data_IF_981520124641
#
_entry.id   IF_981520124641
#
_cell.length_a   1.000
_cell.length_b   1.000
_cell.length_c   1.000
_cell.angle_alpha   90.00
_cell.angle_beta   90.00
_cell.angle_gamma   90.00
#
_symmetry.space_group_name_H-M   'P 1'
#
loop_
_entity.id
_entity.type
_entity.pdbx_description
1 polymer ?
#
# COMPACT_ATOMS: atom_id res chain seq x y z
N UNK A 1 -6.41 -1.44 -9.29
CA UNK A 1 -7.47 -2.72 -9.05
C UNK A 1 -6.93 -3.81 -8.45
N UNK A 2 -7.06 -3.85 -6.61
CA UNK A 2 -6.69 -4.50 -5.39
C UNK A 2 -6.65 -5.99 -6.00
N UNK A 3 -7.83 -6.86 -6.40
CA UNK A 3 -8.33 -7.71 -6.89
C UNK A 3 -7.22 -8.79 -7.59
N UNK A 4 -6.79 -7.56 -9.37
CA UNK A 4 -6.01 -7.98 -9.99
C UNK A 4 -4.46 -8.00 -9.75
N UNK A 5 -4.04 -7.44 -8.61
CA UNK A 5 -3.02 -7.42 -7.96
C UNK A 5 -3.00 -8.65 -7.43
N UNK A 6 -4.06 -8.87 -6.17
CA UNK A 6 -3.96 -9.98 -5.29
C UNK A 6 -4.06 -11.44 -6.07
N UNK A 7 -4.55 -11.29 -7.03
CA UNK A 7 -4.62 -12.62 -8.29
C UNK A 7 -3.47 -12.76 -8.78
N UNK A 8 -2.91 -11.74 -9.61
CA UNK A 8 -1.52 -11.76 -10.26
C UNK A 8 -0.60 -12.58 -8.65
N UNK A 9 -0.39 -12.34 -7.78
CA UNK A 9 0.77 -12.53 -6.69
C UNK A 9 0.01 -13.82 -6.45
N UNK A 10 -1.18 -14.19 -6.28
CA UNK A 10 -1.45 -15.90 -5.69
C UNK A 10 -1.41 -16.60 -6.62
N UNK A 11 -1.55 -16.08 -8.28
CA UNK A 11 -0.55 -17.16 -9.71
C UNK A 11 0.49 -17.54 -9.13
N UNK A 12 1.29 -16.61 -9.34
CA UNK A 12 2.81 -16.53 -8.81
C UNK A 12 3.41 -17.43 -7.30
N UNK A 13 2.40 -17.37 -6.76
CA UNK A 13 2.79 -18.12 -5.50
C UNK A 13 2.02 -19.67 -5.70
N UNK A 14 1.37 -20.02 -6.86
CA UNK A 14 0.89 -21.47 -6.73
C UNK A 14 -0.59 -21.58 -5.86
N UNK A 15 -1.23 -20.21 -5.61
CA UNK A 15 -2.26 -20.50 -4.27
C UNK A 15 -3.87 -20.31 -5.21
N UNK A 16 -4.45 -20.71 -5.05
CA UNK A 16 -6.32 -20.32 -6.02
C UNK A 16 -6.14 -19.99 -4.70
N UNK A 17 -7.57 -19.08 -5.19
CA UNK A 17 -7.92 -17.75 -4.59
C UNK A 17 -9.39 -17.97 -5.32
N UNK A 18 -10.26 -17.91 -4.20
CA UNK A 18 -11.94 -17.37 -4.34
C UNK A 18 -11.96 -15.84 -5.34
N UNK A 19 -12.39 -15.57 -6.63
CA UNK A 19 -13.03 -14.48 -7.25
C UNK A 19 -11.63 -14.32 -7.81
N UNK A 20 -10.87 -15.37 -8.41
CA UNK A 20 -9.46 -14.77 -9.14
C UNK A 20 -10.38 -14.05 -10.42
N UNK A 21 -9.18 -12.73 -10.44
CA UNK A 21 -9.64 -12.21 -11.68
C UNK A 21 -8.13 -12.43 -12.41
N UNK A 22 -8.73 -11.98 -13.76
CA UNK A 22 -7.28 -11.75 -15.13
C UNK A 22 -6.79 -10.39 -15.10
N UNK A 23 -5.29 -10.74 -14.17
CA UNK A 23 -4.32 -8.76 -14.69
C UNK A 23 -4.70 -8.87 -15.86
N UNK A 24 -4.03 -7.31 -15.82
CA UNK A 24 -3.56 -6.65 -17.36
C UNK A 24 -2.10 -7.27 -17.00
N UNK A 25 -1.39 -6.90 -17.97
CA UNK A 25 -0.20 -6.96 -17.97
C UNK A 25 0.30 -6.32 -17.72
N UNK A 26 0.27 -4.81 -17.49
CA UNK A 26 0.70 -3.88 -16.60
C UNK A 26 0.53 -4.11 -15.21
N UNK A 27 -0.60 -4.91 -14.66
CA UNK A 27 -0.61 -5.15 -13.01
C UNK A 27 0.82 -6.50 -13.07
N UNK A 28 0.34 -7.40 -13.88
CA UNK A 28 1.86 -8.96 -14.28
C UNK A 28 3.03 -7.84 -13.91
N UNK A 29 3.52 -7.14 -14.91
CA UNK A 29 4.40 -6.47 -15.04
C UNK A 29 4.89 -5.72 -14.07
N UNK A 30 4.44 -4.74 -12.97
CA UNK A 30 4.40 -3.96 -11.71
C UNK A 30 4.84 -5.08 -10.39
N UNK A 31 3.74 -6.34 -10.44
CA UNK A 31 4.24 -7.35 -9.49
C UNK A 31 5.33 -8.25 -9.56
N UNK A 32 5.44 -8.77 -11.10
CA UNK A 32 6.81 -9.41 -11.21
C UNK A 32 8.60 -8.44 -10.90
N UNK A 33 7.94 -7.57 -11.18
CA UNK A 33 9.41 -6.26 -10.32
C UNK A 33 9.26 -6.12 -8.99
N UNK A 34 8.23 -5.97 -7.78
CA UNK A 34 8.11 -6.00 -6.39
C UNK A 34 8.64 -7.48 -5.76
N UNK A 35 8.29 -8.46 -6.77
CA UNK A 35 8.53 -9.58 -6.35
C UNK A 35 9.86 -10.25 -6.48
N UNK A 36 10.50 -9.89 -7.70
CA UNK A 36 12.02 -10.20 -7.96
C UNK A 36 12.73 -8.92 -7.02
N UNK A 37 12.39 -7.52 -6.42
CA UNK A 37 13.32 -7.05 -5.81
C UNK A 37 13.18 -7.24 -4.35
N UNK A 38 11.87 -7.81 -3.97
CA UNK A 38 11.69 -8.19 -2.65
C UNK A 38 12.31 -9.68 -2.25
N UNK A 39 12.22 -10.96 -3.34
CA UNK A 39 12.64 -12.31 -3.10
C UNK A 39 14.19 -12.21 -3.03
N UNK A 40 14.53 -11.48 -4.25
CA UNK A 40 16.09 -11.68 -4.77
C UNK A 40 16.32 -10.60 -4.10
N UNK A 41 16.02 -9.94 -2.94
CA UNK A 41 16.93 -8.86 -1.93
C UNK A 41 18.22 -8.95 -1.96
N UNK A 42 18.85 -10.44 -1.51
CA UNK A 42 20.27 -10.50 -1.68
C UNK A 42 20.64 -10.74 -3.03
N UNK A 43 20.48 -10.77 -3.58
CA UNK A 43 21.52 -10.57 -5.48
C UNK A 43 21.44 -9.21 -5.31
N UNK A 44 22.85 -8.90 -6.35
CA UNK A 44 23.07 -7.27 -6.78
C UNK A 44 21.79 -6.20 -7.44
N UNK A 45 21.85 -5.60 -7.09
CA UNK A 45 21.19 -5.01 -8.53
C UNK A 45 22.08 -4.21 -9.48
N UNK A 46 21.54 -4.43 -10.45
CA UNK A 46 22.74 -4.12 -11.91
C UNK A 46 22.26 -3.69 -12.71
N UNK A 47 22.44 -2.87 -13.74
CA UNK A 47 21.62 -2.47 -14.86
C UNK A 47 20.77 -3.54 -15.17
N UNK A 48 21.29 -4.50 -15.47
CA UNK A 48 20.54 -5.59 -16.42
C UNK A 48 19.46 -6.00 -15.76
N UNK A 49 19.51 -5.75 -14.55
CA UNK A 49 18.00 -6.13 -13.50
C UNK A 49 17.04 -4.64 -13.42
N UNK A 50 17.16 -3.76 -13.43
CA UNK A 50 17.06 -2.56 -14.07
C UNK A 50 16.25 -2.04 -15.34
N UNK A 51 16.49 -2.74 -16.10
CA UNK A 51 16.54 -3.18 -17.59
C UNK A 51 14.98 -3.96 -17.90
N UNK A 52 15.01 -4.91 -16.77
CA UNK A 52 14.21 -6.26 -16.86
C UNK A 52 13.08 -5.45 -16.20
N UNK A 53 13.76 -4.98 -15.52
CA UNK A 53 12.09 -4.06 -14.52
C UNK A 53 11.58 -3.48 -15.80
N UNK A 54 12.48 -1.84 -16.12
CA UNK A 54 11.59 -1.32 -17.04
C UNK A 54 10.98 -2.20 -18.05
N UNK A 55 11.47 -3.13 -18.73
CA UNK A 55 10.54 -4.50 -20.03
C UNK A 55 9.42 -4.68 -18.97
N UNK A 56 9.46 -5.29 -18.01
CA UNK A 56 7.68 -5.29 -17.39
C UNK A 56 6.97 -4.52 -17.15
N UNK A 57 7.49 -2.95 -17.21
CA UNK A 57 6.60 -2.08 -16.44
C UNK A 57 6.20 -1.66 -18.29
N UNK A 58 6.38 -1.83 -19.03
CA UNK A 58 6.06 -1.21 -20.28
C UNK A 58 6.50 -2.21 -21.43
N UNK A 59 6.09 -3.52 -21.26
CA UNK A 59 6.14 -4.85 -22.48
C UNK A 59 5.75 -4.11 -24.17
N UNK A 60 4.81 -3.16 -24.23
CA UNK A 60 4.23 -2.31 -25.45
C UNK A 60 5.62 -1.89 -26.07
N UNK A 61 6.65 -1.09 -25.05
CA UNK A 61 7.23 0.25 -25.63
C UNK A 61 6.72 1.30 -25.64
N UNK A 62 5.47 1.64 -25.04
CA UNK A 62 4.52 2.76 -24.69
C UNK A 62 4.48 2.81 -23.30
N UNK A 63 4.73 4.23 -22.62
CA UNK A 63 3.70 4.93 -21.63
C UNK A 63 2.41 5.72 -22.59
N UNK A 64 1.14 5.19 -21.85
CA UNK A 64 0.35 5.81 -22.23
C UNK A 64 0.24 5.75 -24.08
N UNK A 65 -0.19 6.89 -24.71
CA UNK A 65 0.12 7.29 -26.57
C UNK A 65 1.33 7.41 -26.17
N UNK A 66 3.05 7.71 -25.70
CA UNK A 66 3.91 8.21 -26.06
C UNK A 66 5.21 6.40 -26.19
N UNK A 67 5.42 6.86 -26.96
CA UNK A 67 6.81 5.92 -27.75
C UNK A 67 7.87 6.27 -26.37
N UNK A 68 8.43 5.32 -25.81
CA UNK A 68 9.68 5.40 -25.04
C UNK A 68 10.65 4.62 -25.32
N UNK A 69 11.99 4.95 -24.52
CA UNK A 69 13.06 3.82 -24.55
C UNK A 69 12.98 2.76 -23.74
N UNK A 70 12.54 1.75 -23.67
CA UNK A 70 12.41 0.77 -22.84
C UNK A 70 13.69 -0.32 -22.80
N UNK A 71 13.89 -0.66 -21.53
CA UNK A 71 15.45 -1.55 -21.19
C UNK A 71 16.53 -0.63 -21.22
N UNK A 72 16.47 0.56 -21.32
CA UNK A 72 17.35 1.55 -21.37
C UNK A 72 17.49 2.47 -20.88
N UNK A 73 18.23 3.14 -20.64
CA UNK A 73 18.53 4.50 -19.93
C UNK A 73 18.13 6.00 -21.22
N UNK A 74 17.17 6.74 -20.30
CA UNK A 74 16.97 7.53 -21.74
C UNK A 74 18.58 8.55 -22.46
N UNK A 75 17.96 8.90 -23.62
CA UNK A 75 18.87 10.19 -23.98
C UNK A 75 18.41 11.16 -24.32
N UNK A 76 17.00 11.79 -23.66
CA UNK A 76 17.11 13.15 -24.07
C UNK A 76 17.11 13.59 -22.73
N UNK A 77 17.00 15.21 -22.59
CA UNK A 77 16.90 15.92 -21.58
C UNK A 77 15.60 15.26 -20.96
N UNK A 78 15.10 14.90 -19.63
CA UNK A 78 14.16 15.12 -18.62
C UNK A 78 13.97 16.21 -17.54
N UNK A 79 12.79 16.87 -17.89
CA UNK A 79 11.84 17.83 -16.48
C UNK A 79 10.68 16.55 -15.86
N UNK A 80 10.44 16.89 -14.40
CA UNK A 80 9.40 17.15 -13.76
C UNK A 80 8.18 17.92 -14.28
N UNK A 81 7.59 17.75 -14.96
CA UNK A 81 6.29 18.53 -15.28
C UNK A 81 4.87 17.95 -14.29
N UNK A 82 4.09 19.37 -14.16
CA UNK A 82 2.81 19.11 -13.46
C UNK A 82 2.07 20.43 -14.59
N UNK A 83 0.09 19.87 -14.55
CA UNK A 83 0.24 21.06 -15.22
C UNK A 83 -0.39 20.68 -16.57
N UNK A 84 -1.09 21.26 -17.58
CA UNK A 84 -1.86 21.26 -18.95
C UNK A 84 -0.74 21.70 -19.45
N UNK A 85 -0.15 20.96 -20.81
CA UNK A 85 0.35 21.98 -21.96
C UNK A 85 0.84 23.38 -21.88
N UNK A 86 -0.56 24.04 -21.77
CA UNK A 86 -0.70 25.47 -21.83
C UNK A 86 0.04 25.86 -20.36
N UNK A 87 0.47 25.66 -18.87
CA UNK A 87 0.67 26.13 -17.97
C UNK A 87 1.41 24.90 -17.06
N UNK A 88 2.49 24.26 -17.52
CA UNK A 88 2.94 23.45 -17.21
C UNK A 88 4.27 23.82 -16.26
N UNK A 89 4.51 23.48 -15.09
CA UNK A 89 5.31 23.82 -14.11
C UNK A 89 6.52 22.70 -13.89
N UNK A 90 7.88 23.30 -14.09
CA UNK A 90 8.80 22.58 -14.07
C UNK A 90 9.19 22.35 -12.30
N UNK A 91 8.98 21.29 -11.88
CA UNK A 91 8.88 20.98 -10.28
C UNK A 91 10.40 20.07 -10.57
N UNK A 92 11.03 19.97 -11.28
CA UNK A 92 12.63 19.21 -11.09
C UNK A 92 13.28 19.45 -12.53
N UNK A 93 14.36 19.40 -12.87
CA UNK A 93 15.04 19.15 -14.08
C UNK A 93 16.24 17.93 -13.98
N UNK A 94 16.38 16.97 -13.93
CA UNK A 94 17.37 15.64 -13.88
C UNK A 94 18.38 16.24 -14.56
N UNK A 95 19.33 15.43 -14.56
CA UNK A 95 20.59 15.46 -14.62
C UNK A 95 20.65 15.47 -16.42
N UNK A 96 21.46 15.58 -16.79
CA UNK A 96 21.94 15.84 -18.70
C UNK A 96 21.98 13.95 -18.82
N UNK A 97 21.66 13.62 -19.93
CA UNK A 97 21.39 12.25 -20.66
C UNK A 97 22.65 11.46 -20.53
N UNK A 98 23.98 12.68 -20.97
CA UNK A 98 25.28 11.75 -21.26
C UNK A 98 25.76 11.45 -20.07
N UNK A 99 25.20 12.32 -18.24
CA UNK A 99 25.88 11.78 -17.23
C UNK A 99 25.33 10.59 -16.56
N UNK A 100 24.19 10.63 -17.20
CA UNK A 100 23.22 9.26 -16.19
C UNK A 100 23.78 7.85 -16.23
N UNK A 101 24.61 7.69 -17.19
CA UNK A 101 25.23 6.10 -16.89
C UNK A 101 25.86 6.18 -15.81
N UNK A 102 26.95 7.52 -15.83
CA UNK A 102 28.34 7.54 -14.94
C UNK A 102 26.99 7.85 -13.33
N UNK A 103 26.59 8.44 -13.01
CA UNK A 103 25.87 8.56 -11.53
C UNK A 103 25.01 7.22 -11.62
N UNK A 104 24.64 6.74 -12.35
CA UNK A 104 23.72 5.14 -12.54
C UNK A 104 24.97 3.94 -11.92
N UNK A 105 26.02 4.31 -12.36
CA UNK A 105 27.26 3.65 -12.16
C UNK A 105 27.78 4.07 -10.33
N UNK A 106 27.67 4.70 -9.81
CA UNK A 106 28.13 5.46 -9.05
C UNK A 106 27.12 4.91 -7.51
N UNK A 107 25.67 5.39 -7.81
CA UNK A 107 24.02 4.66 -7.50
C UNK A 107 24.66 3.18 -7.33
N UNK A 108 24.73 2.86 -8.40
CA UNK A 108 24.55 0.80 -8.40
C UNK A 108 25.74 0.24 -7.10
N UNK A 109 27.22 1.09 -7.56
CA UNK A 109 28.38 0.94 -6.97
C UNK A 109 28.07 0.95 -4.95
N UNK A 110 27.40 2.03 -4.56
CA UNK A 110 27.49 2.46 -3.34
C UNK A 110 26.01 1.23 -3.06
N UNK A 111 25.06 1.13 -3.29
CA UNK A 111 23.58 0.44 -3.24
C UNK A 111 24.25 -1.11 -3.00
N UNK A 112 25.51 -1.62 -3.68
CA UNK A 112 26.09 -3.02 -3.22
C UNK A 112 26.83 -3.03 -2.71
N UNK A 113 27.56 -2.02 -2.69
CA UNK A 113 28.68 -1.97 -1.23
C UNK A 113 28.94 -2.95 -0.21
N UNK A 114 29.85 -3.17 0.58
CA UNK A 114 29.22 -4.13 1.79
C UNK A 114 29.60 -3.22 3.13
N UNK A 115 30.23 -2.38 2.75
CA UNK A 115 30.55 -1.11 3.31
C UNK A 115 28.97 -0.25 4.02
N UNK A 116 28.09 -0.29 2.89
CA UNK A 116 26.88 0.49 2.54
C UNK A 116 25.84 -0.38 3.64
N UNK A 117 25.42 0.59 5.11
CA UNK A 117 24.63 -0.31 6.26
C UNK A 117 23.39 -0.80 5.39
N UNK A 118 23.44 -1.87 5.78
CA UNK A 118 21.69 -2.55 5.52
C UNK A 118 20.70 -1.87 6.83
N UNK A 119 19.92 -1.01 6.40
CA UNK A 119 19.34 -0.19 7.00
C UNK A 119 18.09 0.34 6.88
N UNK A 120 17.86 1.29 7.17
CA UNK A 120 15.77 1.90 6.79
C UNK A 120 16.20 2.99 6.17
N UNK A 121 17.74 3.48 6.69
CA UNK A 121 18.20 5.11 6.30
C UNK A 121 19.05 4.47 4.58
N UNK A 122 19.44 3.30 4.04
CA UNK A 122 19.52 2.98 2.80
C UNK A 122 18.71 2.94 2.14
N UNK A 123 17.40 2.32 2.54
CA UNK A 123 16.23 2.76 1.31
C UNK A 123 15.41 3.96 1.49
N UNK A 124 15.48 5.01 2.21
CA UNK A 124 15.44 6.14 2.06
C UNK A 124 16.01 6.82 0.77
N UNK A 125 17.47 6.73 1.06
CA UNK A 125 18.47 7.04 0.15
C UNK A 125 18.56 6.81 -0.35
N UNK A 126 18.66 5.57 -1.05
CA UNK A 126 18.29 4.49 -2.22
C UNK A 126 16.92 5.34 -3.30
N UNK A 127 15.90 5.43 -2.37
CA UNK A 127 15.16 5.96 -3.34
C UNK A 127 14.83 7.23 -3.72
N UNK A 128 15.43 8.32 -2.99
CA UNK A 128 15.28 9.01 -3.44
C UNK A 128 16.72 9.81 -4.56
N UNK A 129 18.07 9.02 -4.21
CA UNK A 129 18.81 9.25 -5.10
C UNK A 129 18.72 8.81 -6.38
N UNK A 130 17.94 7.33 -6.32
CA UNK A 130 17.56 6.98 -7.57
C UNK A 130 16.42 7.84 -8.54
N UNK A 131 15.61 8.50 -7.84
CA UNK A 131 14.53 9.33 -8.49
C UNK A 131 15.20 10.63 -8.82
N UNK A 132 16.05 11.16 -7.96
CA UNK A 132 16.66 12.52 -8.50
C UNK A 132 17.64 12.01 -10.00
N UNK A 133 18.37 10.86 -10.01
CA UNK A 133 18.91 10.57 -11.06
C UNK A 133 18.09 10.87 -12.38
N UNK A 134 16.78 10.19 -11.90
CA UNK A 134 15.75 9.74 -13.44
C UNK A 134 15.83 9.25 -14.56
N UNK A 135 16.48 8.17 -14.39
CA UNK A 135 17.40 7.63 -15.37
C UNK A 135 16.73 6.87 -16.66
N UNK A 136 15.05 6.98 -16.37
CA UNK A 136 14.08 6.28 -17.72
C UNK A 136 13.34 7.47 -18.09
N UNK A 137 12.85 7.20 -19.14
CA UNK A 137 11.65 8.48 -20.00
C UNK A 137 10.49 7.97 -19.08
N UNK A 138 10.25 7.33 -18.42
CA UNK A 138 9.13 6.87 -17.72
C UNK A 138 9.14 5.73 -16.66
N UNK A 139 8.48 5.33 -15.94
CA UNK A 139 8.57 4.32 -14.59
C UNK A 139 9.70 4.25 -13.21
N UNK A 140 10.34 6.08 -13.18
CA UNK A 140 11.17 5.82 -12.07
C UNK A 140 10.43 6.07 -11.04
N UNK A 141 9.39 6.74 -11.26
CA UNK A 141 8.66 5.97 -9.43
C UNK A 141 8.29 5.19 -9.02
N UNK A 142 8.04 4.10 -10.16
CA UNK A 142 7.84 2.96 -9.74
C UNK A 142 8.89 1.84 -9.09
N UNK A 143 10.00 1.87 -10.10
CA UNK A 143 11.59 1.64 -9.97
C UNK A 143 12.14 2.25 -8.49
N UNK A 144 12.30 3.41 -8.43
CA UNK A 144 12.73 3.86 -7.00
C UNK A 144 11.83 3.10 -5.65
N UNK A 145 10.68 2.70 -5.94
CA UNK A 145 9.58 2.56 -4.58
C UNK A 145 10.10 0.91 -4.71
N UNK A 146 10.59 0.08 -5.69
CA UNK A 146 11.07 -1.36 -6.12
C UNK A 146 12.32 -1.30 -5.43
N UNK A 147 13.04 -0.27 -5.76
CA UNK A 147 14.52 -0.60 -4.74
C UNK A 147 14.27 -0.23 -3.74
N UNK A 148 13.61 0.52 -3.08
CA UNK A 148 13.46 1.10 -1.64
C UNK A 148 12.95 -0.67 -1.35
N UNK A 149 12.08 -1.03 -1.63
CA UNK A 149 11.87 -2.23 -1.09
C UNK A 149 12.69 -3.10 -1.02
N UNK A 150 13.19 -3.45 -1.90
CA UNK A 150 15.04 -4.43 -1.68
C UNK A 150 15.50 -3.60 -1.12
N UNK A 151 16.01 -2.34 -0.71
CA UNK A 151 17.04 -2.41 0.54
C UNK A 151 15.89 -2.40 1.91
N UNK A 152 14.97 -2.38 2.15
CA UNK A 152 13.88 -3.00 3.26
C UNK A 152 13.79 -4.26 3.07
N UNK A 153 14.27 -5.17 2.68
CA UNK A 153 14.32 -6.38 2.82
C UNK A 153 15.65 -7.08 2.71
N UNK A 154 16.67 -6.51 2.54
CA UNK A 154 18.25 -6.27 3.15
C UNK A 154 18.09 -5.74 4.40
N UNK A 155 17.71 -4.95 4.97
CA UNK A 155 17.47 -4.55 6.25
C UNK A 155 17.13 -5.44 7.39
N UNK A 156 15.51 -6.13 6.84
CA UNK A 156 15.04 -7.05 7.49
C UNK A 156 15.43 -8.56 7.27
N UNK A 157 16.84 -8.75 6.32
CA UNK A 157 17.18 -10.43 5.93
C UNK A 157 15.77 -11.06 5.66
N UNK A 158 14.85 -10.59 4.98
CA UNK A 158 13.21 -11.00 5.06
C UNK A 158 12.77 -10.74 3.71
N UNK A 159 12.25 -11.87 3.36
CA UNK A 159 11.30 -11.23 2.14
C UNK A 159 9.44 -11.01 2.21
N UNK A 160 9.30 -11.05 3.35
CA UNK A 160 8.21 -11.05 3.22
C UNK A 160 7.93 -9.16 4.63
N UNK A 161 6.90 -9.02 3.88
CA UNK A 161 6.46 -7.31 3.82
C UNK A 161 5.09 -7.53 4.10
N UNK A 162 4.62 -6.87 5.21
CA UNK A 162 3.63 -6.99 5.98
C UNK A 162 2.89 -5.72 5.62
N UNK A 163 4.01 -4.36 5.43
CA UNK A 163 3.65 -3.28 5.31
C UNK A 163 4.06 -2.73 3.99
N UNK A 164 3.10 -1.37 3.10
CA UNK A 164 3.38 -1.10 2.37
C UNK A 164 3.80 0.71 1.97
N UNK A 165 5.11 1.55 1.98
CA UNK A 165 5.35 2.45 1.69
C UNK A 165 4.89 2.86 1.01
N UNK A 166 4.69 2.22 -0.52
CA UNK A 166 4.25 2.61 -1.83
C UNK A 166 2.21 3.08 -1.56
N UNK A 167 2.00 2.65 -1.20
CA UNK A 167 0.08 3.00 -0.30
C UNK A 167 0.53 4.11 0.44
N UNK A 168 1.11 4.15 1.28
CA UNK A 168 1.15 5.27 1.79
C UNK A 168 1.61 6.41 1.63
N UNK A 169 2.80 6.47 0.38
CA UNK A 169 3.29 7.49 -0.48
C UNK A 169 2.03 7.85 -1.29
N UNK A 170 0.79 6.99 -1.66
CA UNK A 170 -0.11 7.59 -2.57
C UNK A 170 -1.30 8.12 -1.60
N UNK A 171 -1.34 7.69 -0.19
CA UNK A 171 -2.08 8.52 0.57
C UNK A 171 -1.95 10.22 0.42
N UNK A 172 -0.43 9.80 0.95
CA UNK A 172 0.25 11.37 0.66
C UNK A 172 1.21 11.91 -0.25
N UNK A 173 0.65 11.58 -1.27
CA UNK A 173 1.37 11.92 -3.07
C UNK A 173 1.50 13.70 -2.99
N UNK A 174 0.51 14.05 -2.60
CA UNK A 174 1.22 15.89 -2.58
C UNK A 174 2.12 16.05 -1.68
N UNK A 175 2.24 16.07 -0.28
CA UNK A 175 3.35 16.27 0.20
C UNK A 175 4.59 15.68 -0.22
N UNK A 176 5.04 13.88 -0.34
CA UNK A 176 5.64 13.31 -0.81
C UNK A 176 6.44 14.29 -2.14
N UNK A 177 6.09 14.81 -3.41
CA UNK A 177 5.77 15.70 -4.23
C UNK A 177 6.90 17.11 -3.97
N UNK A 178 6.05 17.54 -2.66
CA UNK A 178 6.35 18.86 -2.45
C UNK A 178 8.17 18.65 -1.96
N UNK A 179 7.93 17.58 -0.81
CA UNK A 179 8.88 17.61 -0.21
C UNK A 179 10.31 17.03 -1.26
N UNK A 180 10.27 15.93 -2.39
CA UNK A 180 11.27 15.58 -3.52
C UNK A 180 11.67 17.18 -3.93
N UNK A 181 10.60 17.86 -4.21
CA UNK A 181 11.14 18.81 -5.46
C UNK A 181 11.89 19.46 -4.38
N UNK A 182 11.50 19.90 -2.76
CA UNK A 182 12.47 21.02 -2.28
C UNK A 182 14.02 20.58 -1.76
N UNK A 183 14.02 19.09 -1.64
CA UNK A 183 15.00 18.43 -1.56
C UNK A 183 16.00 18.44 -2.79
N UNK A 184 15.45 18.14 -3.93
CA UNK A 184 15.92 18.08 -4.70
C UNK A 184 16.17 19.52 -5.60
N UNK A 185 15.66 20.63 -5.26
CA UNK A 185 16.50 21.77 -5.24
C UNK A 185 17.03 22.50 -4.43
N UNK A 186 17.69 21.81 -3.34
CA UNK A 186 18.50 22.62 -2.17
C UNK A 186 19.82 22.25 -2.00
N UNK A 187 20.11 22.16 -1.19
CA UNK A 187 21.93 21.32 -1.05
C UNK A 187 21.77 19.88 -1.04
N UNK A 188 22.89 19.40 -0.35
CA UNK A 188 23.26 18.08 -0.23
C UNK A 188 22.55 17.33 0.68
N UNK A 189 22.08 18.29 2.08
CA UNK A 189 21.06 17.72 3.05
C UNK A 189 20.11 17.63 2.52
N UNK A 190 19.59 15.62 2.73
CA UNK A 190 18.57 15.38 2.57
C UNK A 190 17.64 15.17 3.90
N UNK A 191 18.15 15.80 5.26
CA UNK A 191 17.61 15.29 6.61
C UNK A 191 15.86 15.49 6.53
N UNK A 192 15.25 16.24 5.66
CA UNK A 192 13.60 16.79 5.31
C UNK A 192 13.35 15.46 4.85
N UNK A 193 13.93 14.45 3.75
CA UNK A 193 13.77 13.66 3.04
C UNK A 193 13.75 12.75 3.82
N UNK A 194 14.89 12.22 4.48
CA UNK A 194 14.89 11.14 5.36
C UNK A 194 13.99 10.92 6.77
N UNK A 195 13.65 12.22 6.85
CA UNK A 195 12.40 12.45 8.36
C UNK A 195 11.27 11.83 7.93
N UNK A 196 10.93 12.46 6.90
CA UNK A 196 9.74 12.33 5.81
C UNK A 196 9.39 10.94 5.54
N UNK A 197 10.26 9.99 5.27
CA UNK A 197 10.29 9.08 4.68
C UNK A 197 10.25 7.90 5.65
N UNK A 198 10.93 8.23 7.09
CA UNK A 198 10.65 7.11 7.93
C UNK A 198 9.08 7.38 8.98
N UNK A 199 8.43 8.52 9.07
CA UNK A 199 7.08 9.09 9.15
C UNK A 199 5.94 7.72 8.66
N UNK A 200 6.76 8.37 6.97
CA UNK A 200 5.81 7.57 6.36
C UNK A 200 6.06 6.18 6.55
N UNK A 201 6.63 6.09 6.41
CA UNK A 201 7.13 4.15 6.76
C UNK A 201 6.54 3.77 8.38
N UNK A 202 6.62 4.98 9.46
CA UNK A 202 5.99 4.13 10.41
C UNK A 202 4.06 4.05 10.35
N UNK A 203 3.75 5.52 9.66
CA UNK A 203 2.56 5.06 9.05
C UNK A 203 1.88 3.96 8.70
N UNK A 204 2.52 3.26 7.53
CA UNK A 204 2.70 2.62 6.73
C UNK A 204 2.82 1.35 7.53
N UNK A 205 3.39 1.07 8.56
CA UNK A 205 3.49 -0.10 9.83
C UNK A 205 2.50 -0.18 10.80
N UNK A 206 1.84 1.19 11.17
CA UNK A 206 0.75 1.30 12.05
C UNK A 206 -0.64 0.80 11.03
N UNK A 207 -0.77 1.24 9.96
CA UNK A 207 -1.93 1.00 9.11
C UNK A 207 -2.16 -0.18 8.88
N UNK A 208 -0.48 -1.14 8.45
CA UNK A 208 -1.07 -2.88 8.43
C UNK A 208 -1.15 -3.29 9.42
N UNK A 209 -0.59 -2.84 11.04
CA UNK A 209 -1.10 -3.60 12.01
C UNK A 209 -2.57 -3.67 12.52
N UNK A 210 -3.32 -2.28 12.00
CA UNK A 210 -4.91 -2.37 12.37
C UNK A 210 -5.33 -2.65 11.34
N UNK A 211 -4.84 -3.40 9.90
CA UNK A 211 -5.35 -4.22 8.94
C UNK A 211 -5.28 -5.87 9.48
N UNK A 212 -3.54 -6.23 10.50
CA UNK A 212 -4.05 -7.35 10.71
C UNK A 212 -5.10 -7.77 12.01
N UNK A 213 -5.13 -6.70 12.89
CA UNK A 213 -5.54 -6.85 13.87
C UNK A 213 -7.19 -6.90 13.60
N UNK A 214 -8.08 -6.01 12.61
CA UNK A 214 -8.92 -6.46 11.93
C UNK A 214 -9.11 -8.02 11.17
N UNK A 215 -8.08 -8.56 10.72
CA UNK A 215 -8.34 -10.10 10.06
C UNK A 215 -8.10 -10.98 11.23
N UNK A 216 -7.48 -10.49 11.95
CA UNK A 216 -7.98 -11.66 13.27
C UNK A 216 -8.81 -11.42 14.24
N UNK A 217 -9.35 -10.54 14.30
CA UNK A 217 -10.34 -10.04 15.19
C UNK A 217 -11.48 -10.88 14.55
N UNK A 218 -11.49 -10.63 12.66
CA UNK A 218 -12.86 -11.32 12.36
C UNK A 218 -12.76 -12.92 12.12
N UNK A 219 -11.50 -13.46 12.24
CA UNK A 219 -11.21 -14.74 12.21
C UNK A 219 -11.24 -15.38 13.49
N UNK A 220 -11.26 -14.73 14.61
CA UNK A 220 -11.38 -15.80 16.57
C UNK A 220 -13.12 -14.85 16.27
N UNK A 221 -13.53 -13.50 15.80
CA UNK A 221 -15.17 -14.22 15.95
C UNK A 221 -16.12 -14.98 15.21
N UNK A 222 -15.44 -15.42 14.12
CA UNK A 222 -16.12 -16.87 13.06
C UNK A 222 -15.79 -17.95 14.09
N UNK A 223 -14.66 -18.26 14.96
CA UNK A 223 -14.14 -19.18 15.25
C UNK A 223 -15.05 -19.68 16.71
N UNK A 224 -15.06 -18.65 17.27
CA UNK A 224 -16.15 -18.31 18.64
C UNK A 224 -17.40 -18.83 18.66
N UNK A 225 -17.86 -17.79 17.53
CA UNK A 225 -19.26 -17.91 17.23
C UNK A 225 -19.81 -19.30 16.36
N UNK A 226 -18.63 -20.49 16.31
CA UNK A 226 -18.95 -21.45 14.66
C UNK A 226 -20.17 -22.08 15.21
N UNK A 227 -20.82 -22.44 16.22
CA UNK A 227 -21.96 -23.61 17.01
C UNK A 227 -22.82 -22.28 16.77
N UNK A 228 -22.76 -21.02 16.53
CA UNK A 228 -23.97 -20.54 16.21
C UNK A 228 -24.86 -19.91 15.04
N UNK A 229 -25.94 -20.49 15.04
CA UNK A 229 -26.59 -20.38 13.76
C UNK A 229 -26.78 -18.83 13.16
N UNK A 230 -26.67 -18.52 12.02
CA UNK A 230 -26.84 -17.21 11.73
C UNK A 230 -27.19 -17.48 9.98
N UNK A 231 -28.20 -16.24 9.55
CA UNK A 231 -28.47 -16.22 8.18
C UNK A 231 -27.50 -15.99 7.54
N UNK A 232 -27.29 -16.28 6.12
CA UNK A 232 -26.40 -15.55 4.80
C UNK A 232 -26.71 -14.44 5.26
N UNK A 233 -27.67 -13.48 5.41
CA UNK A 233 -27.62 -11.60 5.32
C UNK A 233 -26.98 -11.08 6.72
N UNK A 234 -27.36 -12.19 8.15
CA UNK A 234 -26.72 -11.54 8.83
C UNK A 234 -25.18 -11.75 8.88
N UNK A 235 -24.75 -12.55 8.20
CA UNK A 235 -23.60 -13.00 7.82
C UNK A 235 -22.49 -12.34 7.05
N UNK A 236 -23.52 -11.74 6.02
CA UNK A 236 -23.11 -10.41 5.59
C UNK A 236 -22.65 -9.53 5.89
N UNK A 237 -23.78 -9.09 6.63
CA UNK A 237 -23.79 -7.78 7.58
C UNK A 237 -23.09 -7.49 8.41
N UNK A 238 -22.80 -8.46 9.25
CA UNK A 238 -21.66 -8.80 10.61
C UNK A 238 -20.30 -8.91 9.52
N UNK A 239 -19.92 -9.30 8.24
CA UNK A 239 -18.55 -9.19 7.82
C UNK A 239 -18.49 -7.60 7.18
N UNK A 240 -19.56 -7.10 6.65
CA UNK A 240 -19.01 -5.44 6.79
C UNK A 240 -18.49 -4.49 7.65
N UNK A 241 -19.48 -4.79 9.20
CA UNK A 241 -18.54 -4.31 10.30
C UNK A 241 -17.49 -5.03 10.81
N UNK A 242 -17.10 -6.00 10.52
CA UNK A 242 -15.99 -6.64 10.73
C UNK A 242 -14.81 -6.27 9.68
N UNK A 243 -14.88 -5.87 8.76
CA UNK A 243 -14.12 -5.67 7.94
C UNK A 243 -13.89 -3.70 8.26
N UNK A 244 -14.23 -3.66 8.98
CA UNK A 244 -13.83 -1.98 9.16
C UNK A 244 -15.13 -0.60 8.93
N UNK A 245 -16.14 -1.37 8.45
CA UNK A 245 -17.23 -0.26 8.27
C UNK A 245 -17.24 0.95 9.14
N UNK A 246 -17.19 2.13 9.04
CA UNK A 246 -17.15 3.26 9.80
C UNK A 246 -17.87 4.08 10.64
N UNK A 247 -18.93 3.44 9.97
CA UNK A 247 -20.75 3.95 10.76
C UNK A 247 -21.12 2.87 11.82
N UNK A 248 -22.15 3.54 12.99
CA UNK A 248 -22.69 3.21 13.93
C UNK A 248 -23.32 2.04 13.57
N UNK A 249 -23.57 0.75 14.44
CA UNK A 249 -23.96 -0.50 14.11
C UNK A 249 -25.17 -0.51 14.83
N UNK A 250 -26.20 -0.07 14.20
CA UNK A 250 -27.84 0.14 14.70
C UNK A 250 -28.72 -0.01 13.48
N UNK A 251 -30.04 0.02 13.59
CA UNK A 251 -30.85 -1.08 12.68
C UNK A 251 -31.22 -0.21 11.27
N UNK A 252 -30.85 1.14 11.39
CA UNK A 252 -31.06 1.60 10.00
C UNK A 252 -29.83 1.80 9.10
N UNK A 253 -28.84 1.47 9.82
CA UNK A 253 -27.47 1.47 9.03
C UNK A 253 -27.20 0.19 8.32
N UNK A 254 -27.92 -0.79 9.54
CA UNK A 254 -27.77 -1.87 8.94
C UNK A 254 -28.52 -2.41 7.98
N UNK A 255 -29.56 -1.85 8.21
CA UNK A 255 -31.00 -1.92 7.04
C UNK A 255 -30.21 -1.62 5.28
N UNK A 256 -29.15 -0.29 5.50
CA UNK A 256 -28.72 -0.26 4.57
C UNK A 256 -28.04 -0.79 3.63
N UNK A 257 -26.93 -1.44 5.09
CA UNK A 257 -26.14 -2.10 4.17
C UNK A 257 -26.04 -3.28 3.63
N UNK A 258 -27.59 -4.01 4.31
CA UNK A 258 -28.07 -5.22 3.24
C UNK A 258 -29.28 -4.91 2.67
N UNK A 259 -29.57 -4.10 2.31
CA UNK A 259 -30.88 -3.26 1.27
C UNK A 259 -32.21 -4.11 1.99
N UNK A 260 -32.48 -4.20 3.04
CA UNK A 260 -33.55 -4.39 3.81
C UNK A 260 -34.80 -3.78 4.09
N UNK A 261 -35.80 -3.79 4.82
CA UNK A 261 -37.08 -3.16 5.42
C UNK A 261 -36.22 -2.70 7.40
N UNK A 262 -36.30 -1.64 7.72
CA UNK A 262 -36.15 -1.51 9.13
C UNK A 262 -36.48 -2.11 9.93
N UNK A 263 -37.45 -2.88 9.54
CA UNK A 263 -38.82 -4.16 10.49
C UNK A 263 -37.79 -5.44 10.08
N UNK A 264 -36.86 -5.86 9.27
CA UNK A 264 -36.92 -7.01 9.03
C UNK A 264 -34.71 -7.06 9.42
N UNK A 265 -34.19 -5.42 9.59
CA UNK A 265 -33.21 -5.54 10.39
C UNK A 265 -33.26 -5.20 11.82
N UNK A 266 -34.60 -4.37 12.11
CA UNK A 266 -34.65 -4.84 13.52
C UNK A 266 -35.15 -6.40 14.30
N UNK A 267 -35.44 -7.32 13.28
CA UNK A 267 -35.60 -8.76 13.64
C UNK A 267 -34.10 -9.38 13.62
N UNK A 268 -33.55 -9.33 12.95
CA UNK A 268 -31.90 -9.35 12.73
C UNK A 268 -30.68 -9.10 13.46
N UNK A 269 -31.27 -8.06 14.14
CA UNK A 269 -30.36 -7.44 14.94
C UNK A 269 -30.70 -7.78 16.65
N UNK A 270 -32.29 -8.00 16.65
CA UNK A 270 -32.61 -8.48 18.07
C UNK A 270 -32.47 -10.14 17.91
N UNK A 271 -32.23 -11.06 16.77
CA UNK A 271 -31.98 -12.23 17.07
C UNK A 271 -30.52 -12.55 17.52
N UNK A 272 -29.48 -11.35 16.53
CA UNK A 272 -28.33 -11.45 17.11
C UNK A 272 -27.92 -11.17 18.24
N UNK A 273 -28.77 -10.06 19.35
CA UNK A 273 -28.43 -9.57 20.89
C UNK A 273 -29.02 -10.82 21.42
N UNK A 274 -29.53 -11.92 21.26
CA UNK A 274 -30.51 -12.64 22.18
C UNK A 274 -29.63 -14.01 21.74
N UNK A 275 -28.54 -14.13 20.99
CA UNK A 275 -27.30 -15.11 20.41
C UNK A 275 -26.19 -14.34 21.29
N UNK A 276 -26.15 -13.25 21.23
CA UNK A 276 -25.09 -12.84 22.34
C UNK A 276 -23.75 -12.37 21.84
N UNK A 277 -24.62 -11.92 20.24
CA UNK A 277 -23.49 -11.60 19.02
C UNK A 277 -23.29 -10.46 19.35
N UNK A 278 -24.54 -9.64 19.13
CA UNK A 278 -24.47 -7.66 19.10
C UNK A 278 -24.90 -7.59 20.99
N UNK A 279 -24.36 -6.83 21.29
CA UNK A 279 -24.51 -6.07 22.56
C UNK A 279 -24.54 -4.54 22.63
N UNK A 280 -25.67 -4.41 23.15
CA UNK A 280 -26.12 -2.89 22.91
C UNK A 280 -25.57 -2.35 23.62
N UNK A 281 -25.13 -1.21 23.48
CA UNK A 281 -24.20 0.24 23.88
C UNK A 281 -24.83 1.32 24.98
N UNK A 282 -24.11 1.57 25.94
CA UNK A 282 -24.94 2.64 26.41
C UNK A 282 -24.97 4.16 25.16
N UNK A 283 -26.02 4.50 25.24
CA UNK A 283 -26.79 5.37 24.37
C UNK A 283 -28.01 6.16 24.73
N UNK A 284 -28.81 7.11 24.25
CA UNK A 284 -29.82 7.56 23.74
C UNK A 284 -30.66 6.37 23.74
N UNK A 285 -32.02 6.07 24.09
CA UNK A 285 -33.11 5.34 23.76
C UNK A 285 -33.76 5.30 22.22
N UNK A 286 -33.67 6.01 21.85
CA UNK A 286 -33.68 6.62 19.89
C UNK A 286 -32.93 6.06 18.92
N UNK A 287 -31.41 6.30 19.09
CA UNK A 287 -30.33 5.89 18.70
C UNK A 287 -29.22 4.90 19.82
N UNK A 288 -30.18 3.38 19.65
CA UNK A 288 -29.14 2.33 20.07
C UNK A 288 -28.61 2.12 19.16
N UNK A 289 -26.93 1.83 19.40
CA UNK A 289 -26.12 1.25 18.57
C UNK A 289 -25.35 0.00 19.69
N UNK A 290 -24.63 -0.72 18.71
CA UNK A 290 -24.67 -2.67 19.49
C UNK A 290 -22.89 -2.46 19.19
N UNK A 291 -22.45 -3.01 20.06
CA UNK A 291 -20.70 -3.44 19.41
C UNK A 291 -21.05 -5.44 19.25
N UNK A 292 -19.91 -6.15 18.39
CA UNK A 292 -19.83 -6.50 18.53
C UNK A 292 -19.02 -7.62 18.97
N UNK A 293 -19.51 -8.40 19.67
CA UNK A 293 -18.78 -9.38 20.83
C UNK A 293 -17.68 -10.67 20.04
N UNK A 294 -16.28 -10.00 20.11
CA UNK A 294 -15.44 -10.47 19.16
C UNK A 294 -14.72 -12.25 19.85
N UNK A 295 -14.87 -11.80 21.45
CA UNK A 295 -14.93 -12.97 22.27
C UNK A 295 -15.11 -12.57 23.88
N UNK A 296 -14.75 -13.54 24.04
CA UNK A 296 -15.10 -13.38 26.11
C UNK A 296 -14.68 -11.58 26.36
N UNK A 297 -13.38 -11.56 25.88
CA UNK A 297 -13.19 -10.16 26.56
C UNK A 297 -12.60 -9.15 25.48
N UNK A 298 -13.21 -9.05 24.25
CA UNK A 298 -13.24 -8.33 23.30
C UNK A 298 -14.51 -7.72 22.86
N UNK A 299 -15.04 -6.64 22.40
CA UNK A 299 -16.11 -6.21 21.65
C UNK A 299 -15.37 -5.18 21.13
N UNK A 300 -16.04 -5.30 19.95
CA UNK A 300 -15.64 -3.98 18.29
C UNK A 300 -17.14 -3.25 18.49
N UNK A 301 -17.00 -1.88 18.91
CA UNK A 301 -17.82 -0.84 18.51
C UNK A 301 -17.71 -0.18 17.78
N UNK A 302 -18.51 -0.27 16.61
CA UNK A 302 -17.99 -0.03 15.46
C UNK A 302 -18.58 1.98 14.80
N UNK A 303 -18.16 3.00 14.51
CA UNK A 303 -18.17 4.12 14.63
C UNK A 303 -18.09 4.95 15.87
N UNK A 304 -17.57 4.19 17.06
CA UNK A 304 -16.38 4.90 17.90
C UNK A 304 -14.98 5.55 17.63
N UNK A 305 -15.04 6.84 16.90
CA UNK A 305 -13.59 6.98 17.13
C UNK A 305 -12.89 6.62 18.17
N UNK A 306 -11.97 5.46 18.27
CA UNK A 306 -11.21 5.37 19.26
C UNK A 306 -10.07 6.81 19.12
N UNK A 307 -10.11 7.75 19.74
CA UNK A 307 -9.03 8.47 20.28
C UNK A 307 -9.07 8.26 21.46
N UNK A 308 -7.55 7.40 21.29
CA UNK A 308 -6.49 7.14 22.40
C UNK A 308 -6.42 8.28 22.59
N UNK A 309 -7.09 8.48 23.92
CA UNK A 309 -6.11 9.84 25.29
C UNK A 309 -5.43 8.14 25.81
N UNK A 310 -4.16 8.43 25.77
CA UNK A 310 -3.40 8.23 26.49
C UNK A 310 -2.17 9.20 27.23
N UNK A 311 -3.05 9.30 28.63
CA UNK A 311 -2.49 10.12 29.70
C UNK A 311 -0.51 9.97 29.90
#
# INVERSE_FOLDING_TARGET
NSDQVRSSVARRMGVHIVGDVEPSHYIEGVVEMMMDATRKYDQPLTDDRLFGWHNCLFPTGRSGMAVINVGKYRMDPMEVVSGTLDREKVHYQAPSADVVPFEMKKFLDWFNADSTPKNYIKSAVAHFWFVSIHPFDDGNGRISRAIADMALSQADDSTLRFFSISRQINKDKRKYNDILERCQKGGCDITLWIDWYLDCMSRAIESAGEMLSSILDKSIFWQTHSQVVVSDRQKTALNIYLDGYCGKLNVKNWAKQVKVSDDTAGRDVKDLVEKGILIPQPGRVRDVSYGISVSADKTLVPGSNAVNDVE
#
